data_IF_580197448990
#
_entry.id   IF_580197448990
#
_cell.length_a   1.000
_cell.length_b   1.000
_cell.length_c   1.000
_cell.angle_alpha   90.00
_cell.angle_beta   90.00
_cell.angle_gamma   90.00
#
_symmetry.space_group_name_H-M   'P 1'
#
loop_
_entity.id
_entity.type
_entity.pdbx_description
1 polymer ?
#
# COMPACT_ATOMS: atom_id res chain seq x y z
N UNK A 1 -6.15 -18.14 4.89
CA UNK A 1 -7.87 -18.01 4.71
C UNK A 1 -8.84 -17.26 3.74
N UNK A 2 -8.28 -15.50 3.48
CA UNK A 2 -8.71 -14.92 2.43
C UNK A 2 -8.61 -15.85 0.40
N UNK A 3 -8.19 -17.29 0.52
CA UNK A 3 -7.86 -17.78 -0.26
C UNK A 3 -6.56 -16.94 -1.35
N UNK A 4 -6.20 -17.87 -2.60
CA UNK A 4 -5.34 -17.18 -3.96
C UNK A 4 -4.10 -17.53 -3.82
N UNK A 5 -3.20 -18.12 -2.91
CA UNK A 5 -1.67 -18.17 -3.73
C UNK A 5 -1.52 -19.36 -2.60
N UNK A 6 -1.14 -20.32 -3.33
CA UNK A 6 -1.12 -21.82 -2.68
C UNK A 6 0.59 -21.68 -1.91
N UNK A 7 0.58 -22.22 -0.89
CA UNK A 7 2.20 -21.93 0.08
C UNK A 7 3.38 -22.47 -0.68
N UNK A 8 3.05 -23.84 -1.64
CA UNK A 8 4.14 -24.05 -2.63
C UNK A 8 4.72 -22.50 -3.34
N UNK A 9 3.88 -21.63 -4.12
CA UNK A 9 3.98 -21.05 -4.87
C UNK A 9 5.22 -19.57 -3.74
N UNK A 10 4.62 -19.27 -2.52
CA UNK A 10 5.09 -18.26 -1.80
C UNK A 10 6.79 -18.89 -1.36
N UNK A 11 6.64 -19.93 -1.22
CA UNK A 11 7.86 -21.05 -0.79
C UNK A 11 8.89 -21.25 -2.04
N UNK A 12 8.31 -20.98 -3.03
CA UNK A 12 9.33 -20.87 -4.29
C UNK A 12 9.88 -19.33 -4.57
N UNK A 13 9.15 -18.50 -4.48
CA UNK A 13 9.17 -17.25 -4.29
C UNK A 13 10.20 -16.10 -3.35
N UNK A 14 9.73 -17.05 -2.10
CA UNK A 14 10.79 -16.59 -1.00
C UNK A 14 12.78 -17.25 -1.60
N UNK A 15 12.43 -18.67 -1.78
CA UNK A 15 13.92 -18.95 -2.53
C UNK A 15 14.40 -18.34 -3.98
N UNK A 16 13.54 -17.81 -4.82
CA UNK A 16 14.29 -17.02 -5.78
C UNK A 16 14.55 -15.59 -5.45
N UNK A 17 13.94 -14.90 -4.54
CA UNK A 17 14.30 -13.55 -3.80
C UNK A 17 15.22 -13.64 -3.57
N UNK A 18 15.46 -14.45 -2.04
CA UNK A 18 16.96 -15.07 -1.50
C UNK A 18 18.10 -15.18 -2.49
N UNK A 19 18.03 -16.44 -3.40
CA UNK A 19 18.73 -16.18 -4.30
C UNK A 19 19.42 -15.05 -5.09
N UNK A 20 18.23 -13.84 -5.45
CA UNK A 20 18.64 -12.62 -5.89
C UNK A 20 19.23 -11.59 -4.82
N UNK A 21 19.03 -11.97 -3.01
CA UNK A 21 19.24 -10.98 -2.99
C UNK A 21 18.24 -10.14 -2.32
N UNK A 22 17.22 -10.47 -2.46
CA UNK A 22 15.99 -9.61 -1.88
C UNK A 22 14.81 -10.29 -1.52
N UNK A 23 15.48 -11.51 -0.19
CA UNK A 23 14.37 -12.08 0.48
C UNK A 23 13.33 -11.75 1.24
N UNK A 24 13.27 -9.81 1.46
CA UNK A 24 12.26 -9.29 2.22
C UNK A 24 10.96 -9.24 0.90
N UNK A 25 11.43 -9.75 -0.11
CA UNK A 25 10.46 -8.98 -1.25
C UNK A 25 9.49 -10.29 -1.71
N UNK A 26 9.55 -11.36 -0.97
CA UNK A 26 8.66 -12.72 -1.54
C UNK A 26 6.90 -12.07 -1.44
N UNK A 27 6.49 -11.53 -0.92
CA UNK A 27 4.99 -10.80 -0.97
C UNK A 27 4.47 -9.82 -2.21
N UNK A 28 6.03 -9.35 -2.34
CA UNK A 28 5.71 -8.49 -3.69
C UNK A 28 5.57 -9.20 -5.13
N UNK A 29 6.24 -10.27 -5.02
CA UNK A 29 6.66 -11.17 -6.32
C UNK A 29 5.31 -11.74 -6.95
N UNK A 30 4.44 -11.98 -5.96
CA UNK A 30 3.03 -12.01 -6.59
C UNK A 30 2.22 -11.65 -7.24
N UNK A 31 2.63 -9.79 -7.41
CA UNK A 31 1.81 -8.97 -8.08
C UNK A 31 3.27 -8.41 -9.22
N UNK A 32 4.20 -8.39 -8.73
CA UNK A 32 5.27 -8.17 -9.98
C UNK A 32 6.21 -9.51 -10.54
N UNK A 33 5.00 -9.80 -11.56
CA UNK A 33 5.20 -10.67 -12.86
C UNK A 33 6.37 -10.03 -13.85
N UNK A 34 6.66 -9.15 -13.86
CA UNK A 34 8.02 -8.88 -15.01
C UNK A 34 8.93 -8.81 -14.26
N UNK A 35 10.33 -9.25 -14.91
CA UNK A 35 11.55 -9.48 -14.58
C UNK A 35 12.02 -7.93 -14.49
N UNK A 36 12.05 -7.06 -14.83
CA UNK A 36 12.31 -6.13 -15.01
C UNK A 36 11.58 -4.84 -13.12
N UNK A 37 10.28 -5.96 -13.32
CA UNK A 37 9.95 -5.12 -11.61
C UNK A 37 10.68 -6.01 -10.90
N UNK A 38 10.55 -7.35 -10.93
CA UNK A 38 11.45 -8.17 -9.75
C UNK A 38 13.38 -7.49 -9.84
N UNK A 39 13.67 -7.28 -10.90
CA UNK A 39 15.29 -6.73 -10.83
C UNK A 39 14.97 -5.37 -10.25
N UNK A 40 14.19 -4.26 -10.30
CA UNK A 40 14.38 -3.60 -10.34
C UNK A 40 14.08 -3.31 -8.28
N UNK A 41 12.95 -3.75 -8.00
CA UNK A 41 12.27 -3.81 -6.66
C UNK A 41 11.21 -2.62 -6.91
N UNK A 42 10.74 -2.30 -7.71
CA UNK A 42 9.42 -1.42 -8.13
C UNK A 42 8.28 -1.89 -8.72
N UNK A 43 7.18 -1.96 -8.69
CA UNK A 43 6.20 -2.08 -9.72
C UNK A 43 6.17 -1.21 -10.40
N UNK A 44 6.02 -1.72 -11.75
CA UNK A 44 5.96 -0.80 -13.09
C UNK A 44 4.75 -0.88 -13.89
N UNK A 45 3.98 -2.46 -13.91
CA UNK A 45 2.64 -2.43 -14.27
C UNK A 45 1.72 -2.58 -12.84
N UNK A 46 0.36 -2.39 -13.74
CA UNK A 46 -1.10 -2.82 -12.48
C UNK A 46 -1.03 -4.32 -13.24
N UNK A 47 -1.07 -4.94 -11.45
CA UNK A 47 -1.46 -5.91 -11.15
C UNK A 47 -2.64 -6.08 -10.77
N UNK A 48 -3.70 -6.74 -11.20
CA UNK A 48 -5.43 -7.34 -11.13
C UNK A 48 -4.90 -8.58 -10.44
N UNK A 49 -5.47 -8.52 -9.19
CA UNK A 49 -5.88 -9.66 -8.31
C UNK A 49 -7.68 -9.52 -7.64
N UNK A 50 -7.57 -10.94 -7.58
CA UNK A 50 -9.19 -11.18 -7.68
C UNK A 50 -9.44 -12.03 -5.99
N UNK A 51 -10.20 -11.43 -5.06
CA UNK A 51 -10.74 -12.32 -4.02
C UNK A 51 -11.88 -11.91 -3.10
N UNK A 52 -12.78 -12.74 -2.52
CA UNK A 52 -13.82 -12.72 -2.28
C UNK A 52 -13.99 -12.61 -0.44
N UNK A 53 -14.87 -11.55 0.02
CA UNK A 53 -14.92 -11.06 1.53
C UNK A 53 -16.28 -11.88 1.86
N UNK A 54 -17.04 -12.12 3.11
CA UNK A 54 -18.09 -12.43 2.93
C UNK A 54 -19.05 -11.57 2.40
N UNK A 55 -19.20 -10.11 2.03
CA UNK A 55 -19.98 -9.31 1.76
C UNK A 55 -19.66 -9.05 -0.01
N UNK A 56 -18.20 -8.87 -0.18
CA UNK A 56 -18.32 -8.63 -1.64
C UNK A 56 -16.98 -8.89 -2.27
N UNK A 57 -17.19 -9.24 -3.69
CA UNK A 57 -16.36 -9.66 -4.73
C UNK A 57 -15.53 -8.16 -5.18
N UNK A 58 -14.15 -8.51 -4.82
CA UNK A 58 -12.87 -7.54 -4.76
C UNK A 58 -11.90 -7.98 -5.99
N UNK A 59 -11.93 -6.77 -6.59
CA UNK A 59 -10.68 -6.93 -7.83
C UNK A 59 -9.72 -5.94 -6.75
N UNK A 60 -8.31 -5.97 -6.51
CA UNK A 60 -7.07 -5.28 -6.25
C UNK A 60 -6.71 -4.83 -7.44
N UNK A 61 -6.29 -3.60 -7.34
CA UNK A 61 -5.61 -3.24 -8.23
C UNK A 61 -4.29 -2.03 -7.91
N UNK A 62 -3.36 -3.21 -8.10
CA UNK A 62 -1.78 -2.97 -7.42
C UNK A 62 -1.28 -1.76 -8.81
N UNK A 63 -0.91 -0.68 -7.86
CA UNK A 63 -0.55 0.27 -8.92
C UNK A 63 0.88 1.14 -8.47
N UNK A 64 1.84 1.39 -9.56
CA UNK A 64 3.14 1.43 -9.28
C UNK A 64 3.32 3.03 -8.41
N UNK A 65 4.43 2.95 -7.35
CA UNK A 65 4.21 4.09 -6.69
C UNK A 65 5.32 5.43 -6.89
N UNK A 66 6.50 4.38 -7.88
CA UNK A 66 7.09 5.49 -8.89
C UNK A 66 6.58 6.55 -9.47
N UNK A 67 7.46 7.40 -9.70
CA UNK A 67 7.16 9.20 -10.43
C UNK A 67 7.11 8.56 -11.47
N UNK A 68 7.68 7.88 -12.36
CA UNK A 68 7.84 7.65 -13.40
C UNK A 68 6.40 6.59 -14.31
N UNK A 69 6.13 6.01 -13.55
CA UNK A 69 4.68 5.23 -13.80
C UNK A 69 3.29 6.17 -13.34
N UNK A 70 3.47 7.04 -12.66
CA UNK A 70 2.25 7.64 -12.49
C UNK A 70 0.75 7.62 -13.63
N UNK A 71 1.33 7.32 -15.17
CA UNK A 71 0.17 7.40 -16.04
C UNK A 71 -0.56 6.02 -15.56
N UNK A 72 0.01 4.69 -15.17
CA UNK A 72 -0.27 3.53 -14.96
C UNK A 72 -1.53 3.70 -13.70
N UNK A 73 -0.47 4.49 -12.69
CA UNK A 73 -1.42 4.56 -11.72
C UNK A 73 -2.90 5.12 -11.53
N UNK A 74 -2.67 6.26 -12.91
CA UNK A 74 -4.03 6.58 -13.30
C UNK A 74 -4.95 6.39 -13.69
N UNK A 75 -4.52 5.26 -14.46
CA UNK A 75 -5.09 4.01 -15.38
C UNK A 75 -5.72 3.11 -14.61
N UNK A 76 -5.25 3.11 -13.83
CA UNK A 76 -5.82 1.64 -12.11
C UNK A 76 -6.18 2.77 -11.56
N UNK A 77 -5.98 3.57 -10.83
CA UNK A 77 -7.12 4.46 -9.96
C UNK A 77 -8.50 4.84 -10.20
N UNK A 78 -8.36 5.36 -11.69
CA UNK A 78 -9.58 5.70 -12.76
C UNK A 78 -10.77 4.52 -12.96
N UNK A 79 -10.26 3.28 -12.50
CA UNK A 79 -11.53 2.14 -12.14
C UNK A 79 -11.76 1.58 -11.03
N UNK A 80 -11.40 2.57 -9.89
CA UNK A 80 -11.28 1.64 -8.43
C UNK A 80 -12.87 2.45 -7.82
N UNK A 81 -13.41 1.59 -6.98
CA UNK A 81 -14.84 2.44 -6.56
C UNK A 81 -13.88 3.17 -5.02
N UNK A 82 -13.22 2.21 -4.48
CA UNK A 82 -12.22 2.42 -2.97
C UNK A 82 -10.85 2.30 -3.41
N UNK A 83 -10.17 3.26 -2.50
CA UNK A 83 -8.35 3.45 -2.83
C UNK A 83 -8.14 2.77 -1.25
N UNK A 84 -7.01 2.17 -1.18
CA UNK A 84 -6.24 1.82 0.26
C UNK A 84 -5.24 2.83 0.17
N UNK A 85 -4.83 3.56 0.46
CA UNK A 85 -3.54 4.74 0.95
C UNK A 85 -2.49 3.74 2.12
N UNK A 86 -1.64 3.30 1.60
CA UNK A 86 -0.11 3.13 2.49
C UNK A 86 0.58 4.04 2.64
N UNK A 87 0.69 4.24 4.15
CA UNK A 87 1.53 5.27 5.40
C UNK A 87 2.56 4.41 5.73
N UNK A 88 3.94 4.55 5.30
CA UNK A 88 4.92 4.12 6.42
C UNK A 88 5.12 4.54 7.72
N UNK A 89 4.95 4.17 8.60
CA UNK A 89 5.59 4.45 9.51
C UNK A 89 6.34 4.99 10.54
N UNK A 90 7.78 4.21 9.95
CA UNK A 90 9.22 4.33 9.95
C UNK A 90 9.15 5.97 10.10
N UNK A 91 10.28 6.39 11.01
CA UNK A 91 10.84 7.65 11.11
C UNK A 91 11.94 8.08 10.04
N UNK A 92 11.46 9.32 9.27
CA UNK A 92 11.97 9.70 8.34
C UNK A 92 11.12 9.05 6.96
N UNK A 93 10.74 7.91 7.04
CA UNK A 93 9.51 7.57 5.71
C UNK A 93 8.74 7.77 5.54
N UNK A 94 7.91 8.24 7.04
CA UNK A 94 6.57 8.79 6.49
C UNK A 94 7.01 10.37 6.67
N UNK A 95 7.39 11.29 6.65
CA UNK A 95 8.36 12.61 6.69
C UNK A 95 8.37 12.77 5.34
N UNK A 96 9.76 11.74 4.69
CA UNK A 96 9.35 11.74 3.18
C UNK A 96 7.84 11.42 2.34
N UNK A 97 7.31 10.73 2.78
CA UNK A 97 6.19 10.47 1.82
C UNK A 97 4.89 11.82 2.02
N UNK A 98 4.52 12.55 3.43
CA UNK A 98 4.00 13.47 3.73
C UNK A 98 4.67 14.46 3.50
N UNK A 99 6.06 14.84 2.61
CA UNK A 99 6.89 15.65 2.00
C UNK A 99 5.89 16.65 1.04
N UNK A 100 6.04 18.06 0.53
CA UNK A 100 5.57 18.53 -0.84
C UNK A 100 5.64 17.62 -1.77
N UNK A 101 6.65 17.17 -2.13
CA UNK A 101 6.90 16.47 -3.13
C UNK A 101 6.76 14.60 -3.15
N UNK A 102 6.42 14.51 -1.56
CA UNK A 102 6.03 12.85 -1.12
C UNK A 102 4.69 12.25 -1.80
N UNK A 103 5.69 11.41 -2.75
CA UNK A 103 4.14 10.44 -3.42
C UNK A 103 3.30 9.96 -2.54
N UNK A 104 2.89 10.13 -1.59
CA UNK A 104 1.89 9.34 -0.13
C UNK A 104 0.76 10.85 -0.55
N UNK A 105 1.56 12.02 -0.75
CA UNK A 105 0.78 13.30 -0.77
C UNK A 105 -0.09 13.01 -2.03
N UNK A 106 0.78 12.87 -3.29
CA UNK A 106 0.27 12.94 -4.46
C UNK A 106 -0.92 11.88 -4.95
N UNK A 107 -0.20 10.64 -4.78
CA UNK A 107 -1.54 9.55 -4.83
C UNK A 107 -3.23 9.89 -4.35
N UNK A 108 -2.90 10.22 -2.87
CA UNK A 108 -4.49 10.45 -2.58
C UNK A 108 -4.91 12.07 -2.98
N UNK A 109 -4.26 12.96 -3.57
CA UNK A 109 -4.56 13.99 -4.19
C UNK A 109 -5.22 13.16 -5.89
N UNK A 110 -4.41 12.17 -6.27
CA UNK A 110 -4.85 11.72 -7.55
C UNK A 110 -6.46 10.56 -7.48
N UNK A 111 -6.03 9.93 -6.51
CA UNK A 111 -7.28 9.01 -6.30
C UNK A 111 -8.55 10.00 -6.00
N UNK A 112 -8.13 11.20 -5.14
CA UNK A 112 -9.58 11.80 -5.27
C UNK A 112 -10.12 12.73 -6.40
N UNK A 113 -9.25 13.31 -6.98
CA UNK A 113 -9.91 13.92 -8.55
C UNK A 113 -10.00 13.04 -9.34
N UNK A 114 -9.40 11.43 -9.53
CA UNK A 114 -10.12 10.83 -10.43
C UNK A 114 -11.50 10.04 -9.99
N UNK A 115 -11.94 10.59 -8.97
CA UNK A 115 -13.62 10.25 -8.03
C UNK A 115 -13.86 8.96 -7.13
N UNK A 116 -12.62 8.78 -7.00
CA UNK A 116 -12.35 7.92 -5.57
C UNK A 116 -12.54 8.50 -4.23
N UNK A 117 -14.33 8.02 -3.49
CA UNK A 117 -14.54 9.09 -2.70
C UNK A 117 -13.91 7.96 -1.53
N UNK A 118 -14.37 6.64 -1.58
CA UNK A 118 -13.78 6.28 -0.94
C UNK A 118 -12.33 5.68 -0.33
N UNK A 119 -11.72 5.95 1.36
CA UNK A 119 -10.63 5.54 0.89
C UNK A 119 -10.50 5.12 2.72
N UNK A 120 -9.39 4.45 2.59
CA UNK A 120 -9.02 3.44 4.02
C UNK A 120 -7.33 4.12 4.01
N UNK A 121 -7.14 4.07 5.10
CA UNK A 121 -5.47 4.62 5.62
C UNK A 121 -4.51 3.30 6.44
N UNK A 122 -4.10 2.21 5.43
CA UNK A 122 -3.05 1.44 6.20
C UNK A 122 -1.31 2.01 6.76
N UNK A 123 -1.27 2.15 8.24
CA UNK A 123 -0.30 2.71 8.21
C UNK A 123 0.51 1.38 8.48
N UNK A 124 1.36 1.34 8.09
CA UNK A 124 1.98 -0.11 7.44
C UNK A 124 3.70 0.21 8.26
N UNK A 125 4.40 -0.99 8.62
CA UNK A 125 5.57 -1.24 9.13
C UNK A 125 5.52 -0.41 10.70
N UNK A 126 4.42 -0.98 11.24
CA UNK A 126 4.01 -0.56 12.61
C UNK A 126 4.95 -1.15 13.15
N UNK A 127 5.46 -2.62 13.25
CA UNK A 127 6.55 -3.60 13.97
C UNK A 127 7.65 -2.71 13.55
N UNK A 128 8.46 -1.36 12.89
CA UNK A 128 9.60 -0.87 12.78
C UNK A 128 9.28 0.04 13.52
N UNK A 129 8.25 1.09 14.26
CA UNK A 129 8.51 2.53 14.77
C UNK A 129 9.15 1.90 16.09
N UNK A 130 9.68 2.85 16.84
CA UNK A 130 10.63 3.10 18.00
C UNK A 130 9.57 3.94 19.21
N UNK A 131 9.01 2.84 20.23
CA UNK A 131 9.21 1.63 20.18
C UNK A 131 8.58 0.81 19.55
N UNK A 132 8.75 -0.13 19.10
CA UNK A 132 7.98 -1.00 17.89
C UNK A 132 6.01 -1.23 18.56
N UNK A 133 4.97 -0.97 17.43
CA UNK A 133 3.68 -0.79 17.51
C UNK A 133 3.42 0.37 18.73
N UNK A 134 4.32 1.65 18.33
CA UNK A 134 4.08 2.96 18.99
C UNK A 134 2.48 3.42 18.96
N UNK A 135 1.90 3.12 20.03
CA UNK A 135 0.80 3.97 19.95
C UNK A 135 0.24 5.66 19.31
N UNK A 136 1.95 6.45 19.94
CA UNK A 136 1.83 7.64 19.76
C UNK A 136 2.33 8.19 18.40
N UNK A 137 3.27 7.25 18.06
CA UNK A 137 3.56 7.36 16.59
C UNK A 137 2.29 6.73 15.51
N UNK A 138 1.49 5.86 16.19
CA UNK A 138 0.09 6.02 15.30
C UNK A 138 -0.86 7.43 15.20
N UNK A 139 -1.13 7.84 16.20
CA UNK A 139 -1.76 8.95 16.71
C UNK A 139 -0.99 10.28 16.00
N UNK A 140 0.56 10.07 16.18
CA UNK A 140 0.89 11.89 15.69
C UNK A 140 0.84 11.23 13.56
N UNK A 141 0.57 10.35 13.11
CA UNK A 141 0.41 9.79 11.60
C UNK A 141 -0.68 9.78 11.35
N UNK A 142 -1.57 9.47 12.22
CA UNK A 142 -3.19 9.41 12.18
C UNK A 142 -3.69 11.16 11.85
N UNK A 143 -3.11 11.89 12.70
CA UNK A 143 -3.66 13.00 12.96
C UNK A 143 -2.75 14.17 11.86
N UNK A 144 -2.21 14.04 11.52
CA UNK A 144 -0.82 14.74 10.07
C UNK A 144 -1.89 14.31 8.28
N UNK A 145 -2.15 13.34 8.44
CA UNK A 145 -2.86 12.28 7.80
C UNK A 145 -3.89 12.82 7.22
N UNK A 146 -4.57 13.11 8.74
CA UNK A 146 -6.22 13.35 8.64
C UNK A 146 -6.70 14.84 7.98
N UNK A 147 -5.29 15.28 8.99
CA UNK A 147 -5.34 17.38 8.24
C UNK A 147 -4.94 17.08 6.82
N UNK A 148 -4.34 16.30 6.22
CA UNK A 148 -3.81 16.25 4.62
C UNK A 148 -5.26 16.12 3.98
N UNK A 149 -5.54 15.13 4.30
CA UNK A 149 -6.74 14.45 3.45
C UNK A 149 -7.96 14.99 3.65
N UNK A 150 -8.26 15.81 4.70
CA UNK A 150 -9.31 16.99 5.00
C UNK A 150 -9.00 17.85 3.62
N UNK A 151 -7.99 18.22 3.58
CA UNK A 151 -7.24 19.59 2.76
C UNK A 151 -7.91 19.01 0.92
N UNK A 152 -7.78 17.38 0.88
CA UNK A 152 -8.00 17.27 -0.54
C UNK A 152 -9.26 17.35 -0.15
N UNK A 153 -9.79 17.11 -0.11
CA UNK A 153 -12.06 17.28 0.02
C UNK A 153 -12.19 15.55 0.88
N UNK A 154 -11.56 15.00 1.50
CA UNK A 154 -12.31 13.12 2.33
C UNK A 154 -12.49 14.13 3.58
N UNK A 155 -13.46 13.24 3.82
CA UNK A 155 -14.38 13.40 5.01
C UNK A 155 -13.10 12.42 6.18
N UNK A 156 -12.29 13.02 7.01
CA UNK A 156 -11.35 12.53 7.64
C UNK A 156 -12.93 11.08 8.88
N UNK A 157 -13.44 11.56 9.25
CA UNK A 157 -14.69 10.61 9.77
C UNK A 157 -15.07 9.81 9.23
N UNK A 158 -14.85 9.16 8.24
CA UNK A 158 -15.30 8.40 7.61
C UNK A 158 -14.07 7.54 6.97
N UNK A 159 -13.10 7.64 7.01
CA UNK A 159 -11.42 7.65 6.77
C UNK A 159 -11.46 6.37 8.10
N UNK A 160 -11.26 5.12 7.88
CA UNK A 160 -10.68 4.25 8.43
C UNK A 160 -8.91 4.36 8.37
N UNK A 161 -8.60 4.49 10.09
CA UNK A 161 -6.96 4.22 9.83
C UNK A 161 -6.55 3.08 10.51
N UNK A 162 -5.89 2.02 9.97
CA UNK A 162 -5.76 0.40 10.24
C UNK A 162 -4.18 0.83 10.63
N UNK A 163 -3.53 0.19 11.99
CA UNK A 163 -2.11 0.09 11.99
C UNK A 163 -2.31 -1.21 11.47
N UNK A 164 -1.03 -1.85 10.55
CA UNK A 164 -0.64 -2.79 10.04
C UNK A 164 0.79 -3.08 9.73
N UNK A 165 1.09 -4.66 9.68
CA UNK A 165 2.08 -5.11 9.62
C UNK A 165 2.20 -6.08 8.19
N UNK A 166 2.58 -5.55 7.12
CA UNK A 166 2.53 -5.90 5.65
C UNK A 166 3.66 -7.28 5.80
N UNK A 167 4.66 -7.34 6.76
CA UNK A 167 5.57 -7.98 6.98
C UNK A 167 5.00 -9.43 8.02
N UNK A 168 4.55 -8.88 9.27
CA UNK A 168 4.24 -9.90 9.93
C UNK A 168 2.52 -10.73 9.91
N UNK A 169 2.15 -9.59 9.13
CA UNK A 169 0.45 -9.63 8.91
C UNK A 169 -0.65 -9.38 9.87
N UNK A 170 -0.18 -8.47 10.43
CA UNK A 170 -1.11 -7.75 11.82
C UNK A 170 -1.96 -7.17 11.28
N UNK A 171 -2.89 -7.29 11.66
CA UNK A 171 -4.40 -6.52 11.15
C UNK A 171 -4.73 -6.61 9.35
N UNK A 172 -4.58 -7.94 9.16
CA UNK A 172 -4.65 -8.27 7.68
C UNK A 172 -5.78 -9.31 7.78
N UNK A 173 -6.59 -10.00 8.66
CA UNK A 173 -7.73 -10.71 8.89
C UNK A 173 -8.90 -10.21 9.35
#
# INVERSE_FOLDING_TARGET
KCGGIYKRTIEKFEKEAQEMGKGSFKYAWVLDKLKAERERGITIDIALWKFETAKYYVTIIDAPGHRDFIKNMITGTSQADCAVLIVAAGTGEFEAGISKNGQTREHALLAFTLGVKQLIVGVNKMDSTEPPYSESRFEEIKKEVSSYIKKIGYNPAAVAFVPISGWHGDNML
#
